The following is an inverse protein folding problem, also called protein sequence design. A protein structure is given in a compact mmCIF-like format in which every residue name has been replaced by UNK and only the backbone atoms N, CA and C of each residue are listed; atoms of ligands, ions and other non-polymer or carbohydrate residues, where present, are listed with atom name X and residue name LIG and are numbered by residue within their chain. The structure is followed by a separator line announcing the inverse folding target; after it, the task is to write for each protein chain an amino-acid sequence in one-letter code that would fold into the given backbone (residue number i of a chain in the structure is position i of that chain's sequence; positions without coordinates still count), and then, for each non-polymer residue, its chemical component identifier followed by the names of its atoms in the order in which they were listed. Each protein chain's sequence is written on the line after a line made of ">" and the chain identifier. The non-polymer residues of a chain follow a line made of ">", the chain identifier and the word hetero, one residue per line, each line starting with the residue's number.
data_IF_902295420882
#
_entry.id   IF_902295420882
#
_cell.length_a   1.000
_cell.length_b   1.000
_cell.length_c   1.000
_cell.angle_alpha   90.00
_cell.angle_beta   90.00
_cell.angle_gamma   90.00
#
_symmetry.space_group_name_H-M   'P 1'
#
loop_
_entity.id
_entity.type
_entity.pdbx_description
1 polymer ?
#
# COMPACT_ATOMS: atom_id res chain seq x y z
N UNK A 1 -0.77 -20.91 20.08
CA UNK A 1 -0.87 -19.53 20.69
C UNK A 1 -0.33 -18.41 19.54
N UNK A 2 0.42 -18.91 18.28
CA UNK A 2 0.59 -17.61 17.30
C UNK A 2 -1.23 -17.58 16.27
N UNK A 3 -1.60 -19.02 16.34
CA UNK A 3 -2.76 -19.17 15.65
C UNK A 3 -4.45 -18.25 15.77
N UNK A 4 -4.40 -17.61 17.18
CA UNK A 4 -5.28 -16.90 17.91
C UNK A 4 -5.10 -15.42 16.71
N UNK A 5 -4.46 -15.13 15.92
CA UNK A 5 -4.15 -14.11 14.93
C UNK A 5 -5.38 -14.18 13.91
N UNK A 6 -5.66 -15.33 13.40
CA UNK A 6 -6.67 -15.62 12.52
C UNK A 6 -8.19 -15.31 12.61
N UNK A 7 -8.28 -15.42 14.43
CA UNK A 7 -9.87 -14.97 14.69
C UNK A 7 -10.06 -13.45 14.67
N UNK A 8 -8.88 -12.62 14.93
CA UNK A 8 -8.76 -10.92 14.99
C UNK A 8 -9.18 -10.88 13.77
N UNK A 9 -10.01 -9.71 13.37
CA UNK A 9 -10.94 -8.78 12.58
C UNK A 9 -9.86 -7.97 12.13
N UNK A 10 -8.77 -7.49 13.34
CA UNK A 10 -8.04 -6.31 12.52
C UNK A 10 -6.58 -7.54 11.41
N UNK A 11 -6.37 -8.28 12.33
CA UNK A 11 -5.21 -9.02 11.20
C UNK A 11 -5.74 -9.04 9.87
N UNK A 12 -6.91 -9.45 9.60
CA UNK A 12 -7.35 -9.13 8.04
C UNK A 12 -7.51 -8.13 7.23
N UNK A 13 -7.79 -7.39 8.32
CA UNK A 13 -7.98 -5.57 7.72
C UNK A 13 -6.90 -5.12 7.37
N UNK A 14 -5.97 -5.15 8.47
CA UNK A 14 -4.84 -4.97 8.21
C UNK A 14 -3.88 -5.45 7.10
N UNK A 15 -4.18 -7.19 6.86
CA UNK A 15 -3.29 -7.76 5.57
C UNK A 15 -3.93 -6.89 4.29
N UNK A 16 -5.19 -6.41 4.03
CA UNK A 16 -5.90 -5.75 3.28
C UNK A 16 -4.98 -4.16 3.37
N UNK A 17 -5.11 -3.48 3.97
CA UNK A 17 -3.90 -2.18 3.45
C UNK A 17 -2.70 -2.48 3.38
N UNK A 18 -2.19 -3.31 4.35
CA UNK A 18 -0.84 -3.59 4.30
C UNK A 18 -0.44 -3.99 2.75
N UNK A 19 -1.61 -5.02 1.61
CA UNK A 19 -1.54 -5.56 0.29
C UNK A 19 -1.36 -3.96 -0.33
N UNK A 20 -2.54 -2.95 0.16
CA UNK A 20 -2.16 -1.57 -0.37
C UNK A 20 -1.44 -0.88 -0.50
N UNK A 21 -0.43 -1.01 0.57
CA UNK A 21 1.13 0.45 0.58
C UNK A 21 1.91 -1.32 0.03
N UNK A 22 2.70 -1.36 1.33
CA UNK A 22 3.78 -2.48 1.17
C UNK A 22 3.31 -3.73 -0.03
N UNK A 23 2.51 -4.10 -0.20
CA UNK A 23 2.09 -4.99 -1.70
C UNK A 23 2.13 -3.88 -2.82
N UNK A 24 1.65 -2.86 -3.39
CA UNK A 24 1.68 -2.01 -4.21
C UNK A 24 3.06 -1.44 -4.48
N UNK A 25 4.10 -1.16 -3.26
CA UNK A 25 5.59 -0.76 -3.47
C UNK A 25 6.10 -2.20 -4.14
N UNK A 26 5.85 -3.08 -3.64
CA UNK A 26 6.96 -4.74 -4.28
C UNK A 26 6.19 -4.67 -6.10
N UNK A 27 4.69 -4.66 -5.88
CA UNK A 27 4.23 -4.84 -6.98
C UNK A 27 4.75 -3.87 -8.30
N UNK A 28 4.63 -2.54 -7.65
CA UNK A 28 5.18 -1.51 -8.47
C UNK A 28 7.04 -1.97 -8.64
N UNK A 29 7.50 -2.03 -8.44
CA UNK A 29 8.90 -2.04 -8.17
C UNK A 29 8.93 -3.32 -9.31
N UNK A 30 8.10 -4.42 -9.36
CA UNK A 30 8.31 -5.68 -10.18
C UNK A 30 7.61 -5.09 -11.68
N UNK A 31 6.68 -4.50 -11.33
CA UNK A 31 5.97 -4.03 -12.96
C UNK A 31 6.68 -3.17 -13.60
N UNK A 32 7.08 -1.75 -12.92
CA UNK A 32 7.99 -0.65 -13.34
C UNK A 32 8.61 -0.96 -14.55
N UNK A 33 9.38 -1.89 -14.83
CA UNK A 33 10.80 -1.71 -16.33
C UNK A 33 9.66 -2.38 -16.91
N UNK A 34 8.48 -3.17 -16.87
CA UNK A 34 7.79 -3.71 -17.81
C UNK A 34 6.74 -2.40 -18.78
N UNK A 35 6.13 -1.65 -17.73
CA UNK A 35 5.08 -0.49 -17.97
C UNK A 35 5.74 0.04 -18.95
N UNK A 36 7.28 0.66 -18.40
CA UNK A 36 8.52 1.76 -19.10
C UNK A 36 8.56 1.34 -20.93
N UNK A 37 9.08 -0.43 -20.96
CA UNK A 37 9.18 -1.05 -21.91
C UNK A 37 8.08 -1.01 -23.06
N UNK A 38 7.15 -1.68 -22.29
CA UNK A 38 6.04 -1.39 -22.98
C UNK A 38 5.11 0.10 -23.61
N UNK A 39 5.05 0.73 -22.73
CA UNK A 39 4.65 2.06 -23.20
C UNK A 39 5.50 3.36 -24.03
N UNK A 40 6.59 3.08 -23.44
CA UNK A 40 7.65 3.90 -23.95
C UNK A 40 8.81 2.85 -24.75
N UNK A 41 8.94 3.02 -26.16
CA UNK A 41 9.34 1.80 -26.48
C UNK A 41 11.51 2.27 -27.01
N UNK A 42 11.37 3.69 -26.68
CA UNK A 42 12.45 3.96 -27.29
C UNK A 42 12.96 4.80 -25.68
N UNK A 43 12.52 4.43 -24.68
CA UNK A 43 13.54 4.46 -23.30
C UNK A 43 13.57 3.44 -22.44
N UNK A 44 15.06 3.32 -22.43
CA UNK A 44 15.68 2.23 -22.03
C UNK A 44 15.32 1.84 -20.27
N UNK A 45 14.33 1.13 -19.98
CA UNK A 45 13.99 0.73 -18.78
C UNK A 45 15.15 0.76 -17.52
N UNK A 46 16.42 0.55 -17.93
CA UNK A 46 17.42 -0.40 -16.80
C UNK A 46 17.69 0.90 -16.62
N UNK A 47 17.90 2.54 -17.02
CA UNK A 47 18.13 3.90 -16.71
C UNK A 47 17.40 4.66 -15.13
N UNK A 48 16.24 4.26 -15.68
CA UNK A 48 15.21 4.65 -14.79
C UNK A 48 14.31 3.72 -14.31
N UNK A 49 13.96 2.46 -13.67
CA UNK A 49 13.52 1.63 -13.53
C UNK A 49 13.93 1.54 -11.77
N UNK A 50 15.42 1.84 -11.29
CA UNK A 50 15.40 1.47 -10.17
C UNK A 50 15.18 2.51 -9.21
N UNK A 51 14.91 3.62 -9.99
CA UNK A 51 14.57 4.96 -9.25
C UNK A 51 13.28 4.80 -8.46
N UNK A 52 12.31 4.10 -8.59
CA UNK A 52 10.87 3.88 -8.04
C UNK A 52 11.37 3.78 -6.79
N UNK A 53 11.75 2.04 -6.77
CA UNK A 53 12.21 1.26 -5.65
C UNK A 53 12.92 2.21 -4.70
N UNK A 54 14.06 2.72 -5.06
CA UNK A 54 14.93 4.01 -4.07
C UNK A 54 14.21 5.02 -3.31
N UNK A 55 13.63 5.58 -4.50
CA UNK A 55 12.72 6.70 -3.72
C UNK A 55 11.63 5.97 -2.74
N UNK A 56 11.31 5.06 -2.93
CA UNK A 56 10.25 4.64 -1.89
C UNK A 56 11.14 3.97 -1.02
N UNK A 57 12.03 2.88 -0.53
CA UNK A 57 12.60 2.93 0.43
C UNK A 57 13.44 4.38 1.51
N UNK A 58 13.67 5.57 0.70
CA UNK A 58 14.14 6.02 0.87
C UNK A 58 12.82 7.01 1.69
N UNK A 59 11.62 7.31 1.21
CA UNK A 59 10.59 8.11 1.38
C UNK A 59 10.21 7.01 2.91
N UNK A 60 10.82 5.47 2.85
CA UNK A 60 9.99 4.66 3.77
C UNK A 60 10.34 5.59 5.44
N UNK A 61 11.24 5.39 5.67
CA UNK A 61 12.46 5.80 6.71
C UNK A 61 11.89 7.27 6.94
N UNK A 62 11.25 8.05 6.46
CA UNK A 62 10.71 9.43 6.91
C UNK A 62 9.39 8.72 7.00
N UNK A 63 8.84 8.33 6.28
CA UNK A 63 6.78 8.19 7.06
C UNK A 63 7.34 7.57 7.70
N UNK A 64 8.10 6.93 8.05
CA UNK A 64 7.88 5.84 10.07
C UNK A 64 7.54 7.52 10.97
N UNK A 65 8.46 8.79 10.75
CA UNK A 65 8.89 9.80 11.84
C UNK A 65 7.41 10.46 11.43
N UNK A 66 7.06 10.94 10.24
CA UNK A 66 5.62 10.91 10.06
C UNK A 66 4.59 10.68 10.46
N UNK A 67 4.43 9.18 10.76
CA UNK A 67 3.70 8.26 11.35
C UNK A 67 3.41 8.40 12.82
N UNK A 68 4.71 8.60 13.62
CA UNK A 68 4.81 8.55 14.71
C UNK A 68 4.28 9.85 15.45
N UNK A 69 4.38 11.03 14.59
CA UNK A 69 4.07 12.43 15.05
C UNK A 69 2.25 12.74 14.56
N UNK A 70 2.31 12.31 13.83
CA UNK A 70 0.76 12.44 12.86
C UNK A 70 -0.24 11.63 13.78
N UNK A 71 0.39 10.27 13.93
CA UNK A 71 -0.51 8.90 14.04
C UNK A 71 -0.84 8.07 12.87
N UNK A 72 -0.37 6.90 12.96
CA UNK A 72 -0.43 6.38 11.91
C UNK A 72 -1.51 6.27 10.82
N UNK A 73 -2.94 6.21 11.43
CA UNK A 73 -4.25 6.06 10.61
C UNK A 73 -4.61 7.47 9.77
N UNK A 74 -4.15 8.68 10.18
CA UNK A 74 -4.11 9.32 9.53
C UNK A 74 -3.25 9.77 8.40
N UNK A 75 -1.78 9.01 8.96
CA UNK A 75 -1.00 9.43 7.57
C UNK A 75 -1.69 7.92 6.59
N UNK A 76 -1.88 7.04 7.17
CA UNK A 76 -2.53 6.15 5.33
C UNK A 76 -3.72 6.62 5.32
N UNK A 77 -4.47 7.33 5.79
CA UNK A 77 -5.75 7.68 4.88
C UNK A 77 -5.16 9.34 3.83
N UNK A 78 -4.61 9.92 4.36
CA UNK A 78 -3.81 10.45 3.30
C UNK A 78 -2.92 10.24 2.36
N UNK A 79 -2.29 9.16 2.57
CA UNK A 79 -1.52 8.45 1.67
C UNK A 79 -2.51 7.63 0.86
N UNK A 80 -3.40 6.68 0.85
CA UNK A 80 -4.51 6.44 0.07
C UNK A 80 -5.06 7.51 -1.06
N UNK A 81 -5.33 8.39 -0.20
CA UNK A 81 -6.23 9.37 -1.17
C UNK A 81 -4.88 9.96 -2.45
N UNK A 82 -3.69 10.37 -1.92
CA UNK A 82 -2.66 10.87 -2.88
C UNK A 82 -2.35 9.54 -4.00
N UNK A 83 -2.00 8.49 -3.53
CA UNK A 83 -2.27 7.37 -4.36
C UNK A 83 -3.22 7.09 -5.46
N UNK A 84 -4.56 7.30 -5.18
CA UNK A 84 -5.46 7.72 -5.89
C UNK A 84 -5.31 8.36 -6.92
N UNK A 85 -4.56 9.98 -6.70
CA UNK A 85 -4.52 11.05 -7.45
C UNK A 85 -3.48 10.60 -8.52
N UNK A 86 -2.17 10.14 -7.58
CA UNK A 86 -1.31 9.65 -8.20
C UNK A 86 -1.17 8.63 -9.72
N UNK A 87 -2.24 7.67 -9.42
CA UNK A 87 -3.09 6.76 -10.50
C UNK A 87 -3.21 7.51 -11.53
N UNK A 88 -4.61 8.05 -11.38
CA UNK A 88 -5.14 9.32 -12.47
C UNK A 88 -3.93 10.02 -12.97
N UNK A 89 -2.96 10.74 -12.40
CA UNK A 89 -1.78 11.25 -13.44
C UNK A 89 -0.67 10.46 -13.95
N UNK A 90 -0.90 9.02 -13.63
CA UNK A 90 0.20 8.29 -14.07
C UNK A 90 -1.09 7.48 -15.72
N UNK A 91 -2.04 7.74 -15.51
CA UNK A 91 -2.95 7.50 -16.90
C UNK A 91 -2.98 8.68 -17.66
N UNK A 92 -2.74 9.78 -17.44
CA UNK A 92 -3.02 10.86 -18.43
C UNK A 92 -2.08 11.36 -18.77
N UNK A 93 -0.44 10.65 -18.44
CA UNK A 93 0.67 10.76 -19.15
C UNK A 93 0.95 9.51 -19.95
N UNK A 94 0.43 8.20 -20.10
CA UNK A 94 0.35 7.40 -20.64
C UNK A 94 0.11 7.79 -21.94
N UNK A 95 0.38 7.12 -22.69
CA UNK A 95 0.16 6.98 -24.39
C UNK A 95 -0.86 6.34 -24.75
N UNK A 96 -1.92 7.06 -25.39
CA UNK A 96 -3.17 6.00 -26.41
C UNK A 96 -2.81 4.94 -27.52
N UNK A 97 -3.54 3.99 -27.28
CA UNK A 97 -3.54 2.85 -28.56
C UNK A 97 -4.14 3.69 -29.85
N UNK A 98 -3.95 4.33 -30.70
CA UNK A 98 -4.39 4.26 -31.97
C UNK A 98 -5.39 3.08 -32.89
N UNK A 99 -6.34 3.58 -33.86
CA UNK A 99 -6.70 2.20 -34.58
C UNK A 99 -5.94 1.36 -34.88
N UNK A 100 -4.90 2.00 -35.50
CA UNK A 100 -3.77 1.26 -36.30
C UNK A 100 -3.02 0.78 -35.50
N UNK A 101 -3.57 0.50 -34.06
CA UNK A 101 -2.04 -0.36 -32.88
C UNK A 101 -0.96 0.58 -32.65
N UNK A 102 -0.89 1.38 -33.45
CA UNK A 102 0.84 2.22 -32.35
C UNK A 102 0.05 3.69 -31.52
N UNK A 103 1.03 3.28 -30.72
CA UNK A 103 1.13 4.04 -29.14
C UNK A 103 1.14 5.43 -30.01
N UNK A 104 0.00 6.39 -29.23
CA UNK A 104 0.40 8.09 -29.83
C UNK A 104 0.22 8.65 -28.53
N UNK A 105 0.68 9.73 -28.45
CA UNK A 105 0.90 11.02 -27.66
C UNK A 105 1.61 10.23 -26.21
N UNK A 106 1.68 10.49 -25.57
CA UNK A 106 1.81 10.16 -23.88
C UNK A 106 3.21 11.31 -23.87
N UNK A 107 3.78 11.04 -22.51
CA UNK A 107 4.74 12.03 -21.45
C UNK A 107 5.15 11.53 -20.70
N UNK A 108 6.59 10.53 -21.35
CA UNK A 108 7.71 9.82 -20.23
C UNK A 108 7.80 11.04 -19.20
N UNK A 109 8.39 11.67 -18.93
CA UNK A 109 8.94 12.60 -17.67
C UNK A 109 7.58 12.90 -16.69
N UNK A 110 6.02 13.50 -17.91
CA UNK A 110 5.24 13.45 -16.48
C UNK A 110 4.88 12.18 -16.15
N UNK A 111 4.83 10.67 -16.99
CA UNK A 111 4.45 9.32 -16.52
C UNK A 111 5.42 9.42 -15.27
N UNK A 112 6.71 8.98 -15.68
CA UNK A 112 8.00 8.76 -14.80
C UNK A 112 7.67 9.88 -13.22
N UNK A 113 7.27 11.02 -13.44
CA UNK A 113 7.38 11.70 -12.70
C UNK A 113 6.39 11.28 -11.44
N UNK A 114 5.30 11.14 -12.22
CA UNK A 114 3.41 10.92 -11.45
C UNK A 114 3.99 8.93 -10.38
N UNK A 115 4.99 8.37 -11.54
CA UNK A 115 5.29 7.19 -10.99
C UNK A 115 5.90 6.96 -9.63
N UNK A 116 6.78 8.13 -9.59
CA UNK A 116 8.18 8.33 -8.94
C UNK A 116 7.04 8.57 -7.31
N UNK A 117 6.36 9.80 -7.74
CA UNK A 117 5.13 10.50 -6.55
C UNK A 117 4.52 8.67 -5.86
N UNK A 118 4.15 8.21 -6.65
CA UNK A 118 3.56 6.60 -6.61
C UNK A 118 4.48 5.91 -5.91
N UNK A 119 5.67 5.79 -5.97
CA UNK A 119 6.58 4.74 -4.93
C UNK A 119 6.66 5.59 -3.60
N UNK A 120 7.14 6.99 -3.53
CA UNK A 120 6.94 7.79 -2.38
C UNK A 120 5.83 7.32 -1.50
N UNK A 121 4.52 7.77 -2.22
CA UNK A 121 3.38 7.51 -1.04
C UNK A 121 3.69 5.85 -0.79
N UNK A 122 4.22 4.83 -1.43
CA UNK A 122 3.93 3.22 -0.76
C UNK A 122 4.60 3.19 0.17
N UNK A 123 5.99 3.88 0.02
CA UNK A 123 7.05 3.61 0.66
C UNK A 123 6.06 4.59 2.20
N UNK A 124 6.14 5.93 2.35
CA UNK A 124 5.24 6.48 3.34
C UNK A 124 4.14 5.23 4.13
N UNK A 125 3.08 5.05 3.29
CA UNK A 125 2.24 4.48 3.29
C UNK A 125 2.74 2.66 4.08
N UNK A 126 3.73 2.37 3.68
CA UNK A 126 4.25 1.36 4.52
C UNK A 126 4.57 1.58 5.51
N UNK A 127 5.39 2.16 5.87
CA UNK A 127 5.80 2.79 7.65
C UNK A 127 4.64 2.90 7.82
N UNK A 128 3.94 3.48 7.63
CA UNK A 128 2.25 4.19 8.27
C UNK A 128 1.72 3.02 9.04
N UNK A 129 1.20 1.93 8.29
CA UNK A 129 0.85 1.01 8.48
C UNK A 129 1.16 -0.33 9.36
N UNK A 130 2.64 -0.40 9.07
CA UNK A 130 3.51 -0.82 9.81
C UNK A 130 3.73 -0.18 11.03
N UNK A 131 3.23 0.75 11.56
CA UNK A 131 3.26 1.38 12.61
C UNK A 131 1.58 1.40 13.16
N UNK A 132 0.76 1.22 12.60
CA UNK A 132 -0.45 1.26 13.34
C UNK A 132 -0.74 -0.40 13.83
N UNK A 133 0.18 -1.46 13.52
CA UNK A 133 -0.16 -2.56 14.08
C UNK A 133 0.09 -2.94 15.80
N UNK A 134 0.98 -2.53 16.43
CA UNK A 134 1.53 -2.32 18.02
C UNK A 134 0.41 -1.63 17.98
N UNK A 135 -0.11 -0.43 17.84
CA UNK A 135 -0.90 0.35 18.51
C UNK A 135 -2.09 -0.14 18.48
N UNK A 136 -2.28 -0.68 17.32
CA UNK A 136 -3.90 -1.38 17.27
C UNK A 136 -4.20 -2.70 18.57
N UNK A 137 -3.13 -3.79 18.45
CA UNK A 137 -2.99 -4.48 19.42
C UNK A 137 -2.89 -4.43 20.57
N UNK A 138 -1.84 -3.10 20.93
CA UNK A 138 -1.77 -2.84 22.31
C UNK A 138 -3.53 -2.37 22.84
N UNK A 139 -3.76 -1.15 22.55
CA UNK A 139 -5.27 -1.17 22.34
C UNK A 139 -6.25 -2.09 22.84
N UNK A 140 -6.28 -3.63 22.30
CA UNK A 140 -6.99 -4.73 22.26
C UNK A 140 -6.83 -5.21 23.29
N UNK A 141 -5.42 -5.30 23.74
CA UNK A 141 -5.36 -6.15 24.95
C UNK A 141 -5.19 -5.22 26.44
N UNK A 142 -5.23 -3.82 26.04
CA UNK A 142 -5.92 -3.38 27.44
C UNK A 142 -7.26 -2.75 27.11
N UNK A 143 -7.92 -2.72 26.37
CA UNK A 143 -9.57 -3.15 26.62
C UNK A 143 -9.90 -4.46 27.34
N UNK A 144 -9.33 -5.68 26.47
CA UNK A 144 -9.13 -7.00 27.23
C UNK A 144 -9.25 -7.12 28.60
N UNK A 145 -8.10 -6.32 29.27
CA UNK A 145 -7.54 -5.85 30.55
C UNK A 145 -8.79 -5.17 31.49
N UNK A 146 -8.93 -4.28 30.62
CA UNK A 146 -10.11 -3.87 31.66
C UNK A 146 -11.61 -4.32 32.06
N UNK A 147 -11.49 -5.51 31.14
CA UNK A 147 -12.89 -6.10 31.52
C UNK A 147 -12.35 -7.55 32.46
N UNK A 148 -11.04 -7.71 32.40
CA UNK A 148 -10.36 -8.81 33.06
C UNK A 148 -9.72 -8.09 34.29
N UNK A 149 -9.72 -7.41 35.30
CA UNK A 149 -9.03 -6.66 36.23
C UNK A 149 -8.05 -7.61 37.19
N UNK A 150 -7.81 -9.25 36.68
CA UNK A 150 -6.51 -9.99 37.39
C UNK A 150 -5.35 -9.65 36.26
N UNK A 151 -5.34 -8.97 35.13
CA UNK A 151 -4.38 -9.15 34.32
C UNK A 151 -3.19 -7.94 34.85
N UNK A 152 -1.74 -8.12 34.94
CA UNK A 152 -0.91 -6.85 34.87
C UNK A 152 -0.61 -6.32 34.05
N UNK A 153 -0.26 -5.21 33.70
CA UNK A 153 0.21 -4.30 33.03
C UNK A 153 1.30 -4.77 32.17
N UNK A 154 2.47 -5.61 32.43
CA UNK A 154 3.43 -6.07 31.84
C UNK A 154 3.36 -7.11 31.11
N UNK A 155 2.12 -8.18 31.72
CA UNK A 155 1.26 -9.23 30.50
C UNK A 155 0.71 -8.93 29.55
N UNK A 156 -0.14 -7.68 29.93
CA UNK A 156 -0.69 -6.63 28.56
C UNK A 156 0.29 -6.75 27.55
N UNK A 157 1.61 -5.90 27.89
CA UNK A 157 2.46 -5.20 27.36
C UNK A 157 3.13 -6.70 26.33
N UNK A 158 3.55 -7.58 27.16
CA UNK A 158 3.92 -8.83 26.91
C UNK A 158 3.20 -10.02 25.72
N UNK A 159 2.12 -9.83 25.84
CA UNK A 159 1.14 -10.38 24.90
C UNK A 159 0.51 -9.47 23.53
N UNK A 160 0.42 -8.45 23.79
CA UNK A 160 0.13 -7.20 22.61
C UNK A 160 1.85 -7.09 22.16
N UNK A 161 2.40 -7.42 22.17
CA UNK A 161 3.86 -7.21 21.65
C UNK A 161 4.14 -8.56 21.05
N UNK A 162 3.62 -9.63 21.40
CA UNK A 162 3.63 -11.34 20.64
C UNK A 162 2.90 -10.97 19.54
N UNK A 163 1.29 -10.87 20.12
CA UNK A 163 0.39 -10.68 18.73
C UNK A 163 0.96 -9.73 17.68
N UNK A 164 1.43 -8.85 18.30
CA UNK A 164 1.34 -7.42 16.79
C UNK A 164 2.92 -8.31 16.58
N UNK A 165 3.98 -8.80 16.88
CA UNK A 165 5.07 -9.23 15.87
C UNK A 165 4.28 -10.40 15.07
N UNK A 166 3.27 -11.48 15.05
CA UNK A 166 2.95 -12.46 14.60
C UNK A 166 1.96 -12.02 13.00
N UNK A 167 1.12 -10.52 13.98
CA UNK A 167 0.33 -9.97 12.69
C UNK A 167 1.24 -9.33 11.68
N UNK A 168 2.27 -8.64 11.72
CA UNK A 168 3.39 -8.09 11.37
C UNK A 168 4.18 -8.94 10.05
N UNK A 169 4.40 -10.55 10.92
CA UNK A 169 5.07 -11.71 9.65
C UNK A 169 3.53 -11.77 9.02
N UNK A 170 2.84 -12.00 9.60
CA UNK A 170 1.38 -12.67 8.51
C UNK A 170 1.24 -11.46 7.60
N UNK A 171 0.92 -9.90 7.93
CA UNK A 171 0.57 -9.13 7.09
C UNK A 171 1.78 -8.93 6.09
N UNK A 172 2.77 -9.31 5.82
CA UNK A 172 3.94 -8.76 5.31
C UNK A 172 4.18 -10.37 4.19
N UNK A 173 3.88 -11.39 4.59
CA UNK A 173 3.74 -12.29 3.50
C UNK A 173 2.48 -12.41 2.86
N UNK A 174 1.45 -11.93 3.19
CA UNK A 174 0.15 -11.30 2.51
C UNK A 174 0.50 -10.05 1.51
N UNK A 175 1.11 -8.88 1.82
CA UNK A 175 1.37 -7.80 1.40
C UNK A 175 2.14 -8.31 0.25
N UNK A 176 3.58 -9.17 0.16
CA UNK A 176 4.31 -9.71 -0.26
C UNK A 176 3.69 -10.31 -1.78
N UNK A 177 2.66 -11.08 -2.13
CA UNK A 177 1.49 -11.32 -3.00
C UNK A 177 1.77 -10.28 -3.97
N UNK A 178 1.30 -9.04 -3.78
CA UNK A 178 1.69 -8.21 -4.79
C UNK A 178 2.28 -7.74 -5.72
N UNK A 179 3.62 -8.27 -5.42
CA UNK A 179 4.63 -9.00 -6.18
C UNK A 179 4.40 -9.32 -7.22
N UNK A 180 3.25 -10.21 -7.11
CA UNK A 180 2.66 -11.26 -7.99
C UNK A 180 1.39 -10.44 -8.88
N UNK A 181 0.46 -9.75 -8.08
CA UNK A 181 -0.67 -9.49 -8.54
C UNK A 181 -0.49 -7.67 -9.76
N UNK A 182 0.13 -7.65 -9.30
CA UNK A 182 0.33 -5.91 -10.01
C UNK A 182 1.01 -6.59 -11.61
N UNK A 183 1.99 -7.19 -11.87
CA UNK A 183 2.29 -7.06 -12.70
C UNK A 183 1.63 -8.30 -13.81
N UNK A 184 1.17 -9.38 -13.07
CA UNK A 184 -0.23 -9.95 -13.63
C UNK A 184 -1.41 -9.08 -13.85
N UNK A 185 -1.87 -8.26 -13.45
CA UNK A 185 -3.23 -7.38 -13.89
C UNK A 185 -2.44 -6.50 -15.17
N UNK A 186 -1.61 -6.02 -14.99
CA UNK A 186 -1.01 -5.48 -16.42
C UNK A 186 -1.09 -6.49 -17.67
N UNK A 187 -0.43 -7.44 -17.02
CA UNK A 187 -0.16 -8.64 -18.63
C UNK A 187 -1.71 -8.84 -18.91
N UNK A 188 -2.44 -9.23 -18.26
CA UNK A 188 -4.00 -9.56 -18.09
C UNK A 188 -4.52 -8.07 -18.99
N UNK A 189 -4.19 -7.19 -18.25
CA UNK A 189 -5.08 -5.59 -18.78
C UNK A 189 -4.67 -5.63 -20.09
N UNK A 190 -3.28 -5.95 -20.84
CA UNK A 190 -2.83 -5.48 -21.70
C UNK A 190 -3.36 -7.07 -23.16
N UNK A 191 -3.95 -8.18 -22.63
CA UNK A 191 -4.04 -9.25 -23.32
C UNK A 191 -6.10 -9.13 -23.73
N UNK A 192 -6.45 -8.27 -22.53
CA UNK A 192 -7.98 -8.59 -22.68
C UNK A 192 -8.58 -6.88 -23.56
N UNK A 193 -7.25 -6.08 -23.53
CA UNK A 193 -7.42 -4.65 -24.17
C UNK A 193 -6.70 -3.50 -24.73
N UNK A 194 -5.10 -4.12 -24.65
CA UNK A 194 -3.89 -3.73 -25.81
C UNK A 194 -3.54 -2.65 -24.83
N UNK A 195 -4.04 -2.58 -23.12
CA UNK A 195 -3.32 -1.69 -22.67
C UNK A 195 -3.73 -2.06 -21.34
N UNK A 196 -2.40 -1.13 -20.48
CA UNK A 196 -2.28 -1.78 -18.91
C UNK A 196 -3.40 -0.69 -18.12
N UNK A 197 -3.67 0.52 -18.50
CA UNK A 197 -5.19 1.63 -18.25
C UNK A 197 -6.21 0.98 -17.01
N UNK A 198 -6.56 -0.54 -18.14
CA UNK A 198 -7.77 -0.98 -17.40
C UNK A 198 -7.07 -1.78 -15.78
N UNK A 199 -5.85 -2.49 -15.82
CA UNK A 199 -5.35 -2.42 -14.15
C UNK A 199 -5.38 -1.52 -13.44
N UNK A 200 -4.93 -0.36 -14.07
CA UNK A 200 -4.67 0.69 -13.13
C UNK A 200 -5.77 1.28 -12.61
N UNK A 201 -7.01 1.34 -13.14
CA UNK A 201 -8.40 1.55 -12.51
C UNK A 201 -9.12 0.80 -11.48
N UNK A 202 -8.55 -0.66 -12.01
CA UNK A 202 -9.03 -1.45 -10.77
C UNK A 202 -7.59 -0.97 -9.35
N UNK A 203 -6.70 -0.83 -9.59
CA UNK A 203 -6.13 -0.25 -8.65
C UNK A 203 -6.51 1.27 -7.79
N UNK A 204 -7.25 2.08 -8.61
CA UNK A 204 -8.03 3.45 -8.15
C UNK A 204 -8.81 2.53 -7.18
N UNK A 205 -9.95 1.95 -7.79
CA UNK A 205 -10.27 1.24 -7.04
C UNK A 205 -10.58 0.55 -5.49
N UNK A 206 -9.10 -0.32 -5.69
CA UNK A 206 -8.71 -0.38 -4.81
C UNK A 206 -8.55 0.10 -3.71
N UNK A 207 -7.58 1.04 -4.13
CA UNK A 207 -7.06 2.28 -3.10
C UNK A 207 -8.24 2.30 -2.65
N UNK A 208 -9.09 3.37 -3.07
CA UNK A 208 -10.53 3.82 -2.59
C UNK A 208 -11.34 3.18 -1.54
N UNK A 209 -10.96 2.00 -2.06
CA UNK A 209 -11.99 0.83 -0.37
C UNK A 209 -10.46 0.96 0.30
N UNK A 210 -9.36 0.50 0.48
CA UNK A 210 -8.17 0.80 1.35
C UNK A 210 -8.73 2.31 2.34
N UNK A 211 -8.72 3.36 1.35
CA UNK A 211 -9.30 4.25 2.19
C UNK A 211 -10.30 4.93 3.00
N UNK A 212 -11.45 3.79 2.21
CA UNK A 212 -12.61 3.91 2.90
C UNK A 212 -12.73 3.27 4.41
N UNK A 213 -11.80 1.99 4.11
CA UNK A 213 -11.64 1.19 5.34
C UNK A 213 -10.64 1.82 6.52
N UNK A 214 -9.66 2.30 5.93
CA UNK A 214 -9.23 3.74 6.80
C UNK A 214 -9.74 4.30 7.80
N UNK A 215 -10.81 4.93 6.85
CA UNK A 215 -11.30 5.80 7.63
C UNK A 215 -12.30 5.26 8.53
N UNK A 216 -12.75 4.19 7.82
CA UNK A 216 -14.45 3.78 9.04
C UNK A 216 -13.54 3.07 10.28
N UNK A 217 -12.38 2.16 9.96
CA UNK A 217 -12.27 1.40 11.15
C UNK A 217 -11.00 2.40 11.94
N UNK A 218 -10.20 3.10 11.74
CA UNK A 218 -8.90 3.66 12.69
C UNK A 218 -8.88 4.98 12.18
N UNK A 219 -9.76 5.84 11.53
CA UNK A 219 -9.01 7.45 11.10
C UNK A 219 -10.10 8.35 11.48
N UNK A 220 -11.38 7.70 11.82
CA UNK A 220 -12.51 8.87 12.36
C UNK A 220 -12.41 9.13 14.11
N UNK A 221 -12.87 10.54 14.00
CA UNK A 221 -13.41 10.49 15.77
C UNK A 221 -13.46 9.73 16.49
N UNK A 222 -14.78 9.20 16.15
CA UNK A 222 -15.26 8.17 16.88
C UNK A 222 -14.91 6.37 16.07
N UNK A 223 -13.41 6.27 15.82
CA UNK A 223 -13.28 5.02 15.07
C UNK A 223 -13.41 3.72 16.30
N UNK A 224 -13.98 2.70 15.71
CA UNK A 224 -13.67 1.27 16.68
C UNK A 224 -12.45 1.35 17.28
N UNK A 225 -10.71 1.25 16.28
CA UNK A 225 -9.49 1.32 17.11
C UNK A 225 -9.13 2.63 16.12
N UNK A 226 -9.01 3.41 17.10
CA UNK A 226 -8.56 5.08 16.60
C UNK A 226 -7.00 4.59 16.88
N UNK A 227 -5.93 5.05 15.73
CA UNK A 227 -4.39 4.52 15.59
C UNK A 227 -3.50 6.10 14.75
#
# INVERSE_FOLDING_TARGET
>A
EQAVIFQRKHNWIMCWLYLGTFGSFIGFAAGFPLLIKGQFPDVDPAKFAFLGPLVGAITRSVGGSIADKLGGAKVTFWVFLLMVLSVFAVINFMPTKGADGVLMGGNFIGFFVAFLCLFALTGVGNASTFKMIPVIFLTHHERLAQVNKNISREKVMQDSNKEAAAVLGFTSAIGAYGGFFIPKSYGTAIAMTGSPIAALYVFIVFYVLCLAVTWWFYSRKNAPMPC
#
